data_IF_084074992029
#
_entry.id   IF_084074992029
#
_cell.length_a   1.000
_cell.length_b   1.000
_cell.length_c   1.000
_cell.angle_alpha   90.00
_cell.angle_beta   90.00
_cell.angle_gamma   90.00
#
_symmetry.space_group_name_H-M   'P 1'
#
loop_
_entity.id
_entity.type
_entity.pdbx_description
1 polymer ?
#
# COMPACT_ATOMS: atom_id res chain seq x y z
N UNK A 1 15.54 16.20 22.45
CA UNK A 1 14.41 16.13 21.17
C UNK A 1 13.04 15.19 21.23
N UNK A 2 12.12 16.26 21.30
CA UNK A 2 10.76 14.42 21.79
C UNK A 2 10.81 13.79 20.29
N UNK A 3 10.50 12.51 21.04
CA UNK A 3 10.25 11.50 20.02
C UNK A 3 9.17 10.82 19.71
N UNK A 4 8.20 10.91 18.85
CA UNK A 4 6.88 10.53 18.41
C UNK A 4 6.63 9.49 17.64
N UNK A 5 5.97 8.77 17.82
CA UNK A 5 6.30 7.44 17.03
C UNK A 5 4.56 7.57 16.63
N UNK A 6 4.80 7.71 15.34
CA UNK A 6 3.35 7.19 14.78
C UNK A 6 2.82 5.61 14.09
N UNK A 7 1.80 5.73 15.22
CA UNK A 7 1.58 3.62 14.71
C UNK A 7 -0.05 3.88 13.94
N UNK A 8 0.21 2.81 12.91
CA UNK A 8 -0.82 2.83 12.13
C UNK A 8 -1.62 1.56 12.66
N UNK A 9 -2.64 1.32 12.62
CA UNK A 9 -3.72 0.61 13.50
C UNK A 9 -5.06 0.47 11.91
N UNK A 10 -5.32 -1.16 11.01
CA UNK A 10 -6.23 -0.99 10.60
C UNK A 10 -7.03 -1.98 11.56
N UNK A 11 -8.37 -1.85 10.97
CA UNK A 11 -9.12 -2.81 11.40
C UNK A 11 -9.25 -4.62 11.03
N UNK A 12 -9.76 -5.43 11.67
CA UNK A 12 -9.40 -6.66 11.63
C UNK A 12 -10.26 -7.35 10.50
N UNK A 13 -11.11 -6.42 10.05
CA UNK A 13 -11.98 -7.16 8.77
C UNK A 13 -11.08 -6.53 7.46
N UNK A 14 -10.80 -5.66 7.64
CA UNK A 14 -9.89 -4.87 6.55
C UNK A 14 -8.58 -5.25 5.99
N UNK A 15 -8.39 -6.73 6.33
CA UNK A 15 -6.74 -7.79 6.43
C UNK A 15 -5.84 -7.48 4.63
N UNK A 16 -6.52 -6.73 4.06
CA UNK A 16 -5.86 -6.10 2.75
C UNK A 16 -5.23 -5.18 2.64
N UNK A 17 -5.73 -3.71 3.44
CA UNK A 17 -5.29 -2.21 3.57
C UNK A 17 -3.78 -2.31 3.66
N UNK A 18 -3.08 -1.52 2.95
CA UNK A 18 -1.64 -1.72 3.45
C UNK A 18 -1.71 0.33 3.70
N UNK A 19 -1.05 0.39 4.27
CA UNK A 19 -0.48 1.55 4.89
C UNK A 19 1.26 1.95 4.50
N UNK A 20 1.54 3.10 3.41
CA UNK A 20 2.95 3.28 3.26
C UNK A 20 3.52 4.81 3.81
N UNK A 21 4.37 5.34 3.84
CA UNK A 21 5.26 5.96 3.62
C UNK A 21 5.09 7.18 2.24
N UNK A 22 4.76 8.50 2.01
CA UNK A 22 4.76 8.61 0.58
C UNK A 22 6.46 9.27 0.19
N UNK A 23 7.26 8.30 -0.25
CA UNK A 23 8.62 8.73 -0.35
C UNK A 23 9.12 10.00 -1.59
N UNK A 24 7.85 10.31 -2.24
CA UNK A 24 8.18 11.07 -3.12
C UNK A 24 7.45 13.05 -2.34
N UNK A 25 6.63 12.80 -1.37
CA UNK A 25 6.08 14.00 -0.70
C UNK A 25 6.97 13.89 0.21
N UNK A 26 7.44 12.78 1.00
CA UNK A 26 8.58 13.23 2.34
C UNK A 26 9.91 13.22 1.83
N UNK A 27 10.25 14.56 1.36
CA UNK A 27 11.50 14.43 1.14
C UNK A 27 12.11 15.76 1.83
N UNK A 28 13.24 15.79 1.96
CA UNK A 28 14.54 16.65 2.99
C UNK A 28 14.67 17.71 1.97
N UNK A 29 15.37 18.88 2.42
CA UNK A 29 16.08 19.57 1.39
C UNK A 29 16.75 19.29 0.51
N UNK A 30 17.87 18.12 0.47
CA UNK A 30 18.54 17.89 -0.33
C UNK A 30 17.70 17.18 -1.38
N UNK A 31 16.07 16.41 -1.25
CA UNK A 31 15.74 15.65 -2.16
C UNK A 31 15.80 13.97 -1.66
N UNK A 32 16.22 13.86 -0.60
CA UNK A 32 16.28 12.50 -0.16
C UNK A 32 14.88 12.14 0.67
N UNK A 33 14.43 11.19 0.97
CA UNK A 33 13.54 10.57 1.66
C UNK A 33 13.57 11.01 2.77
N UNK A 34 12.61 11.26 3.86
CA UNK A 34 12.34 12.00 5.19
C UNK A 34 11.61 10.63 5.93
N UNK A 35 12.34 10.23 6.56
CA UNK A 35 11.96 9.23 8.44
C UNK A 35 11.30 9.99 8.92
N UNK A 36 11.97 10.95 9.32
CA UNK A 36 11.80 11.66 11.10
C UNK A 36 11.79 13.64 10.77
N UNK A 37 10.37 13.24 11.21
CA UNK A 37 9.45 14.55 11.40
C UNK A 37 9.33 15.73 12.37
N UNK A 38 9.98 16.78 12.49
CA UNK A 38 9.92 17.94 13.99
C UNK A 38 8.32 18.03 13.95
N UNK A 39 8.04 18.76 15.05
CA UNK A 39 6.54 19.43 15.17
C UNK A 39 6.25 20.46 14.20
N UNK A 40 5.23 20.47 13.49
CA UNK A 40 4.62 21.46 12.78
C UNK A 40 5.07 20.81 11.22
N UNK A 41 6.55 19.82 11.33
CA UNK A 41 6.20 18.78 9.94
C UNK A 41 5.28 18.49 9.51
N UNK A 42 4.62 18.82 8.29
CA UNK A 42 4.12 17.49 7.18
C UNK A 42 4.27 16.03 6.93
N UNK A 43 3.70 15.15 7.65
CA UNK A 43 4.32 13.68 7.06
C UNK A 43 3.06 13.11 5.67
N UNK A 44 3.23 12.78 4.91
CA UNK A 44 2.63 11.63 4.11
C UNK A 44 2.52 10.42 3.89
N UNK A 45 1.35 9.79 3.74
CA UNK A 45 1.44 8.28 3.81
C UNK A 45 0.06 8.05 2.72
N UNK A 46 0.47 7.14 2.38
CA UNK A 46 -0.30 6.36 1.30
C UNK A 46 -1.11 4.82 2.04
N UNK A 47 -2.60 4.92 1.84
CA UNK A 47 -3.47 3.83 1.98
C UNK A 47 -3.81 3.02 0.88
N UNK A 48 -3.28 1.85 0.96
CA UNK A 48 -3.75 1.00 -0.51
C UNK A 48 -4.71 -0.22 -0.07
N UNK A 49 -6.08 -0.19 -0.55
CA UNK A 49 -7.60 -0.66 -0.70
C UNK A 49 -7.78 -0.83 -1.84
N UNK A 50 -8.63 -2.07 -1.56
CA UNK A 50 -9.57 -2.09 -2.87
C UNK A 50 -10.56 -1.22 -3.43
N UNK A 51 -10.88 -0.59 -2.16
CA UNK A 51 -12.14 0.37 -1.94
C UNK A 51 -11.82 1.98 -1.45
N UNK A 52 -10.26 2.67 -2.00
CA UNK A 52 -10.00 3.34 -1.31
C UNK A 52 -11.21 4.84 -0.91
N UNK A 53 -11.84 4.69 -1.91
CA UNK A 53 -13.08 6.08 -1.67
C UNK A 53 -13.75 5.59 -0.28
N UNK A 54 -13.99 4.33 -0.04
CA UNK A 54 -14.37 3.73 1.29
C UNK A 54 -13.55 4.21 2.30
N UNK A 55 -13.16 4.35 2.91
CA UNK A 55 -11.55 4.45 4.14
C UNK A 55 -12.33 5.74 4.73
N UNK A 56 -12.55 5.67 6.08
CA UNK A 56 -12.22 6.49 7.04
C UNK A 56 -11.59 6.30 7.58
N UNK A 57 -10.34 7.39 8.20
CA UNK A 57 -9.48 7.50 8.95
C UNK A 57 -9.90 8.60 9.95
N UNK A 58 -8.84 7.79 11.23
CA UNK A 58 -8.84 8.95 12.64
C UNK A 58 -7.47 8.73 13.08
N UNK A 59 -6.97 10.09 13.70
CA UNK A 59 -5.75 10.45 14.46
C UNK A 59 -6.30 10.55 15.95
N UNK A 60 -5.40 9.97 17.09
CA UNK A 60 -5.50 10.14 18.32
C UNK A 60 -5.06 11.65 19.42
N UNK A 61 -3.90 11.96 18.13
CA UNK A 61 -3.74 13.51 18.16
C UNK A 61 -3.10 13.87 16.68
N UNK A 62 -2.43 15.49 16.44
CA UNK A 62 -2.42 15.65 15.14
C UNK A 62 -3.24 16.15 14.28
N UNK A 63 -3.13 16.89 13.51
CA UNK A 63 -4.01 17.37 12.17
C UNK A 63 -3.89 16.66 10.92
N UNK A 64 -5.02 15.66 10.71
CA UNK A 64 -4.97 14.84 9.31
C UNK A 64 -5.58 15.57 8.26
N UNK A 65 -5.30 15.62 7.45
CA UNK A 65 -5.80 15.88 6.21
C UNK A 65 -5.78 14.55 4.96
N UNK A 66 -7.32 14.70 4.44
CA UNK A 66 -7.22 13.97 3.33
C UNK A 66 -7.21 14.68 2.17
N UNK A 67 -5.89 14.38 1.28
CA UNK A 67 -5.83 14.83 0.41
C UNK A 67 -6.58 13.99 -1.51
N UNK A 68 -7.19 12.99 -1.25
CA UNK A 68 -7.87 12.47 -2.34
C UNK A 68 -7.03 11.03 -2.89
N UNK A 69 -7.50 10.45 -4.19
CA UNK A 69 -7.54 9.44 -4.55
C UNK A 69 -6.51 9.62 -5.50
N UNK A 70 -5.43 8.87 -5.76
CA UNK A 70 -4.34 8.92 -6.62
C UNK A 70 -3.89 7.81 -7.50
N UNK A 71 -3.54 7.90 -8.49
CA UNK A 71 -3.12 6.41 -8.73
C UNK A 71 -1.42 6.08 -9.35
N UNK A 72 -1.00 5.39 -8.97
CA UNK A 72 0.32 4.96 -9.15
C UNK A 72 0.82 3.35 -9.87
N UNK A 73 1.96 3.32 -9.86
CA UNK A 73 2.44 2.32 -10.68
C UNK A 73 3.36 1.73 -9.95
N UNK A 74 2.62 0.13 -9.81
CA UNK A 74 3.64 -0.88 -9.44
C UNK A 74 5.25 -1.69 -10.60
N UNK A 75 6.13 -1.56 -10.35
CA UNK A 75 7.10 -2.34 -11.09
C UNK A 75 7.26 -3.44 -10.77
N UNK A 76 8.01 -4.06 -11.41
CA UNK A 76 8.73 -5.86 -11.09
C UNK A 76 8.21 -6.48 -9.80
N UNK A 77 7.08 -6.63 -9.87
CA UNK A 77 6.88 -6.96 -8.54
C UNK A 77 6.78 -8.92 -9.39
N UNK A 78 7.59 -9.52 -8.40
CA UNK A 78 7.53 -11.22 -8.78
C UNK A 78 6.68 -11.95 -7.75
N UNK A 79 5.63 -12.96 -8.98
CA UNK A 79 5.08 -13.41 -8.18
C UNK A 79 4.97 -14.63 -9.14
N UNK A 80 4.75 -15.82 -7.92
CA UNK A 80 5.15 -17.43 -8.06
C UNK A 80 3.38 -18.14 -8.26
N UNK A 81 3.48 -18.84 -9.30
CA UNK A 81 1.94 -19.72 -9.28
C UNK A 81 3.27 -21.59 -8.92
N UNK A 82 2.89 -22.30 -7.51
CA UNK A 82 3.60 -23.46 -7.41
C UNK A 82 2.45 -24.41 -7.07
N UNK A 83 0.95 -24.16 -6.34
CA UNK A 83 0.37 -25.32 -6.28
C UNK A 83 -1.07 -24.96 -6.49
N UNK A 84 -1.67 -23.55 -6.89
CA UNK A 84 -2.48 -23.05 -7.48
C UNK A 84 -2.57 -21.83 -8.70
N UNK A 85 -3.34 -21.81 -9.55
CA UNK A 85 -3.38 -20.68 -10.76
C UNK A 85 -4.05 -19.22 -10.28
N UNK A 86 -3.58 -19.55 -8.93
CA UNK A 86 -3.79 -17.78 -8.27
C UNK A 86 -2.49 -17.42 -7.93
N UNK A 87 -2.10 -15.92 -7.64
CA UNK A 87 -0.83 -15.55 -7.00
C UNK A 87 -1.07 -14.23 -6.39
N UNK A 88 -1.20 -13.85 -4.60
CA UNK A 88 -1.69 -12.58 -4.33
C UNK A 88 -0.81 -11.52 -4.55
N UNK A 89 -1.29 -10.65 -5.07
CA UNK A 89 0.10 -9.20 -5.31
C UNK A 89 -0.34 -8.26 -3.83
N UNK A 90 0.86 -7.68 -3.67
CA UNK A 90 1.30 -6.57 -2.76
C UNK A 90 0.18 -5.34 -2.45
N UNK A 91 -0.03 -5.13 -3.84
CA UNK A 91 -1.33 -4.29 -3.87
C UNK A 91 -2.21 -4.06 -4.64
N UNK A 92 -3.22 -3.52 -4.40
CA UNK A 92 -4.71 -3.72 -5.36
C UNK A 92 -4.22 -3.06 -6.59
N UNK A 93 -4.61 -4.54 -7.46
CA UNK A 93 -4.46 -4.00 -8.84
C UNK A 93 -5.48 -3.75 -9.85
N UNK A 94 -5.61 -2.19 -10.35
CA UNK A 94 -6.61 -2.00 -10.78
C UNK A 94 -6.02 -2.32 -12.83
N UNK A 95 -5.36 -2.48 -13.16
CA UNK A 95 -4.84 -3.03 -14.74
C UNK A 95 -3.14 -3.53 -14.57
N UNK A 96 -3.31 -4.41 -15.05
CA UNK A 96 -1.85 -4.78 -15.45
C UNK A 96 -1.35 -4.41 -16.79
N UNK A 97 -0.36 -3.73 -17.14
CA UNK A 97 0.15 -2.90 -17.46
C UNK A 97 0.94 -3.78 -18.69
N UNK A 98 2.02 -4.41 -17.90
CA UNK A 98 3.05 -5.33 -18.54
C UNK A 98 3.49 -6.79 -17.79
N UNK A 99 3.37 -7.97 -18.40
CA UNK A 99 4.21 -9.01 -17.35
C UNK A 99 4.82 -10.10 -18.26
N UNK A 100 6.04 -10.52 -17.79
CA UNK A 100 6.86 -11.16 -18.26
C UNK A 100 6.70 -12.66 -17.68
N UNK A 101 6.47 -14.40 -18.15
CA UNK A 101 7.03 -15.30 -17.61
C UNK A 101 8.69 -15.57 -17.12
N UNK A 102 9.12 -16.17 -15.96
CA UNK A 102 10.34 -15.92 -15.71
C UNK A 102 10.56 -17.41 -15.57
N UNK A 103 10.40 -18.26 -16.74
CA UNK A 103 11.07 -19.46 -17.42
C UNK A 103 9.59 -20.10 -17.65
N UNK A 104 8.82 -21.20 -17.13
CA UNK A 104 7.94 -21.88 -17.26
C UNK A 104 6.71 -20.94 -17.41
N UNK A 105 5.91 -21.26 -18.89
CA UNK A 105 4.75 -20.19 -19.15
C UNK A 105 3.71 -20.78 -18.62
N UNK A 106 2.33 -20.52 -17.58
CA UNK A 106 1.19 -21.29 -17.45
C UNK A 106 0.40 -20.20 -18.28
N UNK A 107 0.17 -19.56 -19.42
CA UNK A 107 -0.26 -18.98 -20.28
C UNK A 107 -0.62 -17.55 -20.04
N UNK A 108 -1.64 -16.76 -20.41
CA UNK A 108 -2.19 -15.37 -20.19
C UNK A 108 -2.29 -15.68 -18.64
N UNK A 109 -2.01 -14.12 -17.99
CA UNK A 109 -2.56 -13.64 -16.62
C UNK A 109 -3.95 -12.86 -16.92
N UNK A 110 -4.94 -13.30 -16.39
CA UNK A 110 -5.59 -12.18 -15.95
C UNK A 110 -6.14 -11.92 -14.20
N UNK A 111 -6.86 -10.82 -14.14
CA UNK A 111 -6.91 -10.37 -12.59
C UNK A 111 -8.40 -11.19 -12.40
N UNK A 112 -8.29 -12.28 -11.61
CA UNK A 112 -9.16 -12.37 -10.51
C UNK A 112 -10.57 -11.67 -9.92
N UNK A 113 -9.52 -10.89 -9.05
CA UNK A 113 -10.01 -9.95 -7.91
C UNK A 113 -8.86 -9.16 -7.90
N UNK A 114 -9.51 -7.68 -7.19
CA UNK A 114 -8.07 -6.61 -7.03
C UNK A 114 -6.96 -7.24 -6.72
N UNK A 115 -6.61 -8.12 -5.77
CA UNK A 115 -5.61 -8.43 -4.96
C UNK A 115 -5.22 -10.03 -5.72
N UNK A 116 -5.58 -11.10 -6.33
CA UNK A 116 -5.26 -11.53 -6.93
C UNK A 116 -5.28 -12.14 -8.66
N UNK A 117 -4.15 -12.34 -8.91
CA UNK A 117 -4.11 -12.67 -10.63
C UNK A 117 -4.27 -13.97 -10.57
N UNK A 118 -4.52 -14.26 -11.86
CA UNK A 118 -4.84 -15.86 -12.34
C UNK A 118 -4.44 -16.39 -13.31
N UNK A 119 -3.53 -17.08 -13.79
CA UNK A 119 -2.87 -18.06 -15.10
C UNK A 119 -3.80 -18.70 -15.52
N UNK A 120 -4.18 -18.96 -16.62
CA UNK A 120 -4.83 -20.05 -17.54
C UNK A 120 -4.72 -21.20 -17.60
N UNK A 121 -3.34 -21.66 -17.07
CA UNK A 121 -3.09 -23.31 -16.95
C UNK A 121 -2.56 -23.12 -15.37
N UNK A 122 -2.96 -24.50 -14.22
CA UNK A 122 -2.92 -24.96 -13.22
C UNK A 122 -1.28 -25.55 -13.48
N UNK A 123 -1.10 -25.04 -12.27
CA UNK A 123 0.45 -25.71 -12.02
C UNK A 123 0.85 -26.87 -11.52
N UNK A 124 1.96 -27.61 -11.71
CA UNK A 124 1.53 -29.47 -11.89
C UNK A 124 3.32 -29.18 -10.86
N UNK A 125 3.78 -30.66 -10.74
CA UNK A 125 4.61 -30.90 -9.97
C UNK A 125 6.34 -30.49 -10.85
N UNK A 126 5.78 -30.90 -11.96
CA UNK A 126 6.78 -30.76 -13.44
C UNK A 126 6.71 -29.28 -13.94
N UNK A 127 5.38 -28.25 -13.88
CA UNK A 127 5.45 -27.14 -14.48
C UNK A 127 4.86 -26.07 -13.45
N UNK A 128 5.67 -25.63 -12.70
CA UNK A 128 5.68 -24.53 -11.59
C UNK A 128 5.86 -23.66 -12.58
N UNK A 129 5.75 -21.93 -12.19
CA UNK A 129 6.31 -20.63 -12.89
C UNK A 129 6.37 -19.87 -12.07
N UNK A 130 7.10 -18.61 -12.42
CA UNK A 130 7.23 -17.43 -12.02
C UNK A 130 6.41 -16.20 -13.05
N UNK A 131 6.03 -14.93 -12.46
CA UNK A 131 5.96 -13.71 -13.46
C UNK A 131 6.45 -13.07 -12.80
N UNK A 132 7.29 -11.65 -13.62
CA UNK A 132 7.39 -10.61 -12.83
C UNK A 132 6.25 -9.64 -13.74
N UNK A 133 5.99 -8.82 -12.99
CA UNK A 133 4.33 -8.37 -13.63
C UNK A 133 4.76 -6.61 -13.26
N UNK A 134 3.75 -5.72 -13.89
CA UNK A 134 3.56 -4.33 -13.75
C UNK A 134 2.15 -4.09 -14.12
N UNK A 135 1.63 -3.20 -13.13
CA UNK A 135 -0.31 -3.13 -12.88
C UNK A 135 -0.07 -1.68 -12.29
N UNK A 136 -0.79 -0.88 -12.58
CA UNK A 136 -1.36 0.46 -12.08
C UNK A 136 -2.56 -0.08 -10.53
N UNK A 137 -2.03 0.66 -9.58
CA UNK A 137 -2.55 0.54 -8.25
C UNK A 137 -3.59 2.22 -7.82
N UNK A 138 -4.53 1.79 -7.30
CA UNK A 138 -5.18 3.22 -6.40
C UNK A 138 -4.93 3.71 -5.32
N UNK A 139 -4.44 4.42 -3.99
CA UNK A 139 -4.25 4.99 -3.34
C UNK A 139 -5.34 5.94 -2.57
N UNK A 140 -5.33 5.99 -1.42
CA UNK A 140 -6.12 7.18 -0.66
C UNK A 140 -4.87 7.94 0.12
N UNK A 141 -4.91 9.06 -0.77
CA UNK A 141 -3.38 9.83 0.44
C UNK A 141 -3.70 10.87 1.59
N UNK A 142 -2.95 10.55 2.72
CA UNK A 142 -3.37 11.45 3.57
C UNK A 142 -2.30 12.12 4.26
N UNK A 143 -1.68 12.93 4.89
CA UNK A 143 -1.14 13.86 5.53
C UNK A 143 -1.59 13.89 7.11
N UNK A 144 -0.19 13.87 8.25
CA UNK A 144 -0.27 14.35 9.43
C UNK A 144 0.80 15.38 9.87
N UNK A 145 0.02 16.45 10.76
CA UNK A 145 0.89 17.65 11.15
C UNK A 145 0.95 17.00 12.61
N UNK A 146 2.07 17.02 13.42
CA UNK A 146 1.77 17.16 15.01
C UNK A 146 2.37 18.32 15.13
N UNK A 147 1.27 19.26 16.21
CA UNK A 147 1.74 20.10 16.75
C UNK A 147 2.33 19.42 18.36
N UNK A 148 3.58 20.81 18.70
CA UNK A 148 4.41 20.64 19.59
C UNK A 148 3.82 20.26 21.01
N UNK A 149 3.62 19.23 21.58
CA UNK A 149 3.79 18.82 23.44
C UNK A 149 4.75 19.04 24.30
N UNK A 150 4.24 19.22 25.60
CA UNK A 150 5.04 19.35 26.57
C UNK A 150 5.99 17.82 27.15
N UNK A 151 5.18 17.21 26.43
CA UNK A 151 5.85 15.22 26.54
C UNK A 151 6.84 15.30 25.35
N UNK A 152 7.88 14.66 26.08
CA UNK A 152 9.19 14.05 25.37
C UNK A 152 8.74 12.62 24.28
N UNK A 153 7.90 11.85 24.49
CA UNK A 153 7.34 10.77 24.49
C UNK A 153 6.44 10.31 24.28
N UNK A 154 5.50 10.50 23.25
CA UNK A 154 4.23 9.71 23.27
C UNK A 154 3.61 9.20 21.67
N UNK A 155 3.08 8.34 21.79
CA UNK A 155 2.36 7.76 20.33
C UNK A 155 1.18 8.33 20.46
N UNK A 156 1.04 8.64 19.14
CA UNK A 156 0.48 8.71 18.06
C UNK A 156 -0.39 7.55 16.81
N UNK A 157 -1.76 7.28 17.75
CA UNK A 157 -2.19 6.49 16.48
C UNK A 157 -2.82 7.07 15.52
N UNK A 158 -2.52 6.41 14.09
CA UNK A 158 -3.83 6.83 12.89
C UNK A 158 -4.87 4.84 12.83
N UNK A 159 -5.83 5.55 12.95
CA UNK A 159 -6.97 4.19 13.44
C UNK A 159 -7.49 4.55 11.77
N UNK A 160 -7.19 3.31 10.33
CA UNK A 160 -8.14 3.33 9.34
C UNK A 160 -8.74 1.70 9.51
N UNK A 161 -9.81 2.04 8.45
CA UNK A 161 -11.45 1.78 8.67
C UNK A 161 -11.58 1.35 7.44
N UNK A 162 -12.70 0.66 6.37
CA UNK A 162 -13.08 0.62 5.28
C UNK A 162 -14.58 0.70 6.34
N UNK A 163 -15.57 2.07 5.44
CA UNK A 163 -16.98 2.20 5.42
C UNK A 163 -17.45 0.80 5.25
N UNK A 164 -18.44 0.31 6.31
CA UNK A 164 -19.68 -0.58 5.45
C UNK A 164 -20.76 0.17 4.63
N UNK A 165 -21.26 0.03 3.68
CA UNK A 165 -22.29 0.44 2.70
C UNK A 165 -23.51 0.05 3.57
#
# INVERSE_FOLDING_TARGET
>A
MAKVTISFVTDTDDSKTTIESDPDRNKDYTGSTKTRFRYGDTAYFRIYSHEPDKLAVSTTDGELADLGIYAGSVADEILTFITDQTAETEKPVRSVTAYEWLGNSLGKITMQDSYTLFAEKAPSADNIAAVNISYTTSYRLYSITLSKRAFDEYPVMVYVRSEDV
#
